data_IF_738700480719
#
_entry.id   IF_738700480719
#
_cell.length_a   1.000
_cell.length_b   1.000
_cell.length_c   1.000
_cell.angle_alpha   90.00
_cell.angle_beta   90.00
_cell.angle_gamma   90.00
#
_symmetry.space_group_name_H-M   'P 1'
#
loop_
_entity.id
_entity.type
_entity.pdbx_description
1 polymer ?
#
# COMPACT_ATOMS: atom_id res chain seq x y z
N UNK A 1 20.42 22.41 -7.53
CA UNK A 1 19.72 22.82 -8.59
C UNK A 1 18.96 20.85 -8.60
N UNK A 2 17.78 21.12 -7.66
CA UNK A 2 16.71 19.99 -8.39
C UNK A 2 16.19 20.17 -9.50
N UNK A 3 17.13 19.00 -10.23
CA UNK A 3 16.23 18.86 -11.53
C UNK A 3 14.80 18.44 -11.43
N UNK A 4 13.74 19.44 -12.19
CA UNK A 4 12.41 19.06 -11.67
C UNK A 4 12.23 17.53 -12.24
N UNK A 5 11.70 16.81 -12.01
CA UNK A 5 11.13 15.41 -12.22
C UNK A 5 10.07 15.31 -13.28
N UNK A 6 10.40 14.70 -14.70
CA UNK A 6 8.93 14.79 -15.70
C UNK A 6 8.22 13.57 -15.19
N UNK A 7 7.45 13.52 -14.52
CA UNK A 7 6.50 12.64 -13.68
C UNK A 7 5.66 12.58 -15.42
N UNK A 8 5.18 11.06 -16.15
CA UNK A 8 4.46 11.17 -17.10
C UNK A 8 3.44 10.16 -16.92
N UNK A 9 2.22 11.21 -17.23
CA UNK A 9 0.52 10.80 -16.80
C UNK A 9 1.08 9.21 -17.45
N UNK A 10 0.56 8.08 -16.88
CA UNK A 10 0.06 6.79 -17.49
C UNK A 10 -1.60 6.72 -17.70
N UNK A 11 -2.41 7.23 -16.68
CA UNK A 11 -3.73 7.42 -16.84
C UNK A 11 -4.38 8.40 -16.33
N UNK A 12 -5.56 8.72 -16.95
CA UNK A 12 -6.11 9.71 -16.34
C UNK A 12 -7.76 9.32 -15.84
N UNK A 13 -7.79 10.00 -14.36
CA UNK A 13 -8.55 9.59 -13.55
C UNK A 13 -9.22 11.08 -13.22
N UNK A 14 -10.39 10.65 -12.47
CA UNK A 14 -11.22 12.31 -11.79
C UNK A 14 -10.47 12.93 -10.38
N UNK A 15 -10.34 11.90 -9.45
CA UNK A 15 -10.21 12.21 -8.23
C UNK A 15 -8.51 11.58 -7.65
N UNK A 16 -7.81 11.11 -8.78
CA UNK A 16 -6.37 10.74 -8.28
C UNK A 16 -5.96 11.25 -9.84
N UNK A 17 -4.49 11.49 -9.42
CA UNK A 17 -2.98 11.90 -10.65
C UNK A 17 -2.69 9.89 -10.52
N UNK A 18 -2.04 9.65 -11.62
CA UNK A 18 -1.52 8.48 -11.70
C UNK A 18 -0.24 8.50 -12.49
N UNK A 19 0.76 8.81 -12.51
CA UNK A 19 2.05 9.17 -13.23
C UNK A 19 3.19 8.04 -13.05
N UNK A 20 4.13 8.44 -14.30
CA UNK A 20 5.67 6.94 -13.50
C UNK A 20 6.61 8.16 -13.95
N UNK A 21 7.68 7.81 -13.48
CA UNK A 21 9.05 8.01 -13.09
C UNK A 21 9.79 6.93 -12.73
N UNK A 22 10.71 6.46 -14.05
CA UNK A 22 11.76 5.74 -13.87
C UNK A 22 11.68 4.37 -13.08
N UNK A 23 10.72 3.53 -13.49
CA UNK A 23 10.04 2.57 -13.05
C UNK A 23 9.48 2.35 -11.45
N UNK A 24 9.18 3.81 -11.24
CA UNK A 24 8.37 4.47 -9.95
C UNK A 24 6.89 4.72 -10.62
N UNK A 25 5.77 4.46 -9.96
CA UNK A 25 4.34 4.51 -10.42
C UNK A 25 3.95 5.81 -9.09
N UNK A 26 3.57 6.47 -9.22
CA UNK A 26 3.01 7.48 -8.11
C UNK A 26 1.35 7.63 -8.38
N UNK A 27 0.83 7.00 -7.57
CA UNK A 27 -0.43 7.43 -7.24
C UNK A 27 -0.95 8.55 -5.75
N UNK A 28 -1.86 9.66 -6.79
CA UNK A 28 -1.85 10.96 -5.80
C UNK A 28 -3.08 10.92 -5.70
N UNK A 29 -3.69 10.88 -4.24
CA UNK A 29 -5.01 11.66 -4.22
C UNK A 29 -5.12 13.04 -4.61
N UNK A 30 -6.43 13.37 -5.53
CA UNK A 30 -6.21 14.83 -5.86
C UNK A 30 -7.46 15.43 -5.47
N UNK A 31 -7.68 15.67 -4.26
CA UNK A 31 -8.69 16.71 -3.90
C UNK A 31 -8.83 17.02 -2.57
N UNK A 32 -8.08 18.25 -2.99
CA UNK A 32 -7.09 18.62 -1.89
C UNK A 32 -7.85 20.20 -1.05
N UNK A 33 -9.24 20.39 -2.08
CA UNK A 33 -10.14 21.14 -1.41
C UNK A 33 -10.64 20.47 -0.33
N UNK A 34 -10.89 19.13 0.00
CA UNK A 34 -11.17 18.57 1.40
C UNK A 34 -10.29 17.56 1.86
N UNK A 35 -9.02 18.25 1.71
CA UNK A 35 -7.92 17.68 2.56
C UNK A 35 -7.28 16.31 2.22
N UNK A 36 -7.91 16.09 0.63
CA UNK A 36 -7.96 14.33 0.07
C UNK A 36 -8.47 13.15 0.98
N UNK A 37 -9.62 13.53 1.31
CA UNK A 37 -10.57 12.51 1.66
C UNK A 37 -10.92 12.03 1.25
N UNK A 38 -10.81 10.47 1.14
CA UNK A 38 -11.40 9.49 -0.17
C UNK A 38 -12.59 9.59 -0.18
N UNK A 39 -13.64 8.95 -1.31
CA UNK A 39 -14.84 8.87 -1.67
C UNK A 39 -14.95 7.52 -2.15
N UNK A 40 -15.94 7.16 -2.46
CA UNK A 40 -15.94 5.54 -3.10
C UNK A 40 -15.41 5.51 -4.56
N UNK A 41 -15.49 6.72 -4.87
CA UNK A 41 -14.90 6.56 -6.33
C UNK A 41 -13.58 6.78 -6.42
N UNK A 42 -12.70 7.49 -5.25
CA UNK A 42 -11.20 7.72 -5.16
C UNK A 42 -11.01 5.94 -4.83
N UNK A 43 -11.67 5.59 -3.92
CA UNK A 43 -10.69 4.33 -3.70
C UNK A 43 -11.09 3.79 -4.73
N UNK A 44 -11.87 3.20 -5.75
CA UNK A 44 -12.24 2.70 -6.85
C UNK A 44 -10.97 2.88 -7.98
N UNK A 45 -10.52 4.12 -8.34
CA UNK A 45 -9.90 4.78 -9.13
C UNK A 45 -8.17 4.13 -8.38
N UNK A 46 -8.13 3.99 -6.91
CA UNK A 46 -6.74 3.76 -6.10
C UNK A 46 -6.60 2.25 -6.61
N UNK A 47 -7.39 1.36 -6.37
CA UNK A 47 -7.84 0.17 -6.88
C UNK A 47 -7.34 -0.36 -8.06
N UNK A 48 -7.76 0.57 -9.47
CA UNK A 48 -7.65 0.15 -10.50
C UNK A 48 -6.46 0.44 -10.80
N UNK A 49 -5.42 1.73 -10.28
CA UNK A 49 -4.55 2.22 -10.11
C UNK A 49 -3.38 0.87 -10.14
N UNK A 50 -3.79 0.40 -8.82
CA UNK A 50 -2.83 -0.37 -7.94
C UNK A 50 -3.10 -1.92 -9.06
N UNK A 51 -4.08 -2.24 -9.68
CA UNK A 51 -4.39 -3.24 -10.48
C UNK A 51 -3.06 -3.17 -11.72
N UNK A 52 -2.99 -1.79 -11.91
CA UNK A 52 -2.62 -1.50 -13.18
C UNK A 52 -0.98 -1.88 -13.10
N UNK A 53 -0.45 -1.12 -11.64
CA UNK A 53 0.97 -1.47 -10.98
C UNK A 53 0.92 -2.85 -11.16
N UNK A 54 -0.07 -3.77 -10.55
CA UNK A 54 0.17 -5.10 -10.56
C UNK A 54 0.80 -6.02 -11.99
N UNK A 55 0.37 -5.16 -12.70
CA UNK A 55 -0.10 -6.02 -14.21
C UNK A 55 1.66 -5.48 -15.24
N UNK A 56 1.97 -4.39 -14.97
CA UNK A 56 3.10 -3.49 -15.77
C UNK A 56 4.23 -3.63 -15.28
N UNK A 57 5.29 -4.33 -15.80
CA UNK A 57 6.35 -5.02 -15.32
C UNK A 57 7.75 -3.64 -15.56
N UNK A 58 7.56 -2.75 -16.24
CA UNK A 58 8.20 -1.78 -16.11
C UNK A 58 7.80 -0.71 -14.74
N UNK A 59 6.61 -1.25 -13.71
CA UNK A 59 6.40 -0.41 -12.78
C UNK A 59 7.49 -1.14 -11.80
N UNK A 60 8.37 -0.91 -10.60
CA UNK A 60 8.71 -1.44 -10.11
C UNK A 60 8.29 -1.50 -8.33
N UNK A 61 8.44 -0.41 -8.08
CA UNK A 61 8.12 0.51 -6.69
C UNK A 61 6.64 1.14 -7.31
N UNK A 62 5.28 1.64 -6.04
CA UNK A 62 4.80 2.09 -6.05
C UNK A 62 4.65 3.41 -4.72
N UNK A 63 4.42 4.25 -5.03
CA UNK A 63 4.29 5.65 -4.19
C UNK A 63 2.76 5.79 -3.99
N UNK A 64 2.46 5.95 -3.14
CA UNK A 64 0.98 6.59 -2.57
C UNK A 64 1.38 7.92 -1.47
N UNK A 65 0.40 9.36 -2.37
CA UNK A 65 0.57 10.55 -2.01
C UNK A 65 -0.58 10.91 -1.93
N UNK A 66 -0.55 12.40 -1.25
CA UNK A 66 -1.58 13.30 -1.59
C UNK A 66 -1.22 14.82 -2.16
N UNK A 67 -2.21 15.34 -2.73
CA UNK A 67 -2.00 16.31 -4.00
C UNK A 67 -1.72 17.36 -2.87
N UNK A 68 -1.26 18.35 -2.93
CA UNK A 68 -0.65 19.98 -2.50
C UNK A 68 0.50 19.01 -0.96
N UNK A 69 0.24 20.26 -0.09
CA UNK A 69 1.34 20.35 0.83
C UNK A 69 0.32 20.08 2.13
N UNK A 70 -0.53 20.22 2.25
CA UNK A 70 -1.69 19.94 3.61
C UNK A 70 -2.12 18.63 4.38
N UNK A 71 -2.11 17.50 3.38
CA UNK A 71 -2.64 16.29 3.53
C UNK A 71 -2.18 15.22 2.65
N UNK A 72 -1.65 14.41 3.43
CA UNK A 72 -1.80 12.81 2.54
C UNK A 72 -3.26 12.66 2.07
N UNK A 73 -4.09 12.44 3.49
CA UNK A 73 -5.14 11.61 3.19
C UNK A 73 -5.98 11.93 4.92
N UNK A 74 -7.12 12.66 4.45
CA UNK A 74 -7.65 13.25 5.92
C UNK A 74 -8.95 11.93 6.32
N UNK A 75 -8.79 10.85 5.52
CA UNK A 75 -9.91 9.80 5.70
C UNK A 75 -10.93 10.11 4.74
N UNK A 76 -11.98 9.26 5.56
CA UNK A 76 -13.22 9.31 4.20
C UNK A 76 -13.83 10.55 4.55
N UNK A 77 -14.75 11.01 2.99
CA UNK A 77 -15.25 12.70 2.67
C UNK A 77 -16.18 12.24 3.62
N UNK A 78 -16.51 13.07 4.72
CA UNK A 78 -17.60 13.23 5.40
C UNK A 78 -19.29 13.89 5.11
N UNK A 79 -18.45 14.61 3.98
CA UNK A 79 -20.03 14.85 3.03
C UNK A 79 -20.69 13.41 2.34
N UNK A 80 -20.17 12.65 2.03
CA UNK A 80 -20.83 11.86 1.53
C UNK A 80 -20.90 10.29 2.61
N UNK A 81 -20.51 10.43 3.65
CA UNK A 81 -21.11 9.73 4.96
C UNK A 81 -22.40 9.36 5.21
N UNK A 82 -23.23 8.33 4.13
CA UNK A 82 -24.37 7.77 5.07
C UNK A 82 -24.68 6.47 5.58
N UNK A 83 -26.04 6.04 5.61
CA UNK A 83 -25.62 4.91 6.31
C UNK A 83 -25.49 3.70 6.17
N UNK A 84 -24.39 3.19 6.43
CA UNK A 84 -24.00 1.99 5.75
C UNK A 84 -22.55 2.50 5.06
N UNK A 85 -22.55 3.06 5.18
CA UNK A 85 -20.54 3.53 4.74
C UNK A 85 -20.58 4.99 4.00
N UNK A 86 -19.78 4.75 3.05
CA UNK A 86 -19.69 5.98 1.97
C UNK A 86 -20.86 6.32 0.91
N UNK A 87 -21.13 7.04 0.59
CA UNK A 87 -22.81 6.75 -0.84
C UNK A 87 -21.95 7.61 -1.67
N UNK A 88 -21.74 6.55 -3.25
CA UNK A 88 -21.27 7.12 -4.09
C UNK A 88 -22.46 8.35 -5.03
N UNK A 89 -22.08 8.20 -6.22
CA UNK A 89 -23.07 8.82 -7.29
C UNK A 89 -24.16 7.86 -7.94
N UNK A 90 -24.10 6.85 -7.66
CA UNK A 90 -25.04 5.96 -8.15
C UNK A 90 -25.98 5.41 -6.43
N UNK A 91 -25.54 6.10 -5.49
CA UNK A 91 -26.47 6.28 -4.47
C UNK A 91 -26.10 4.32 -3.80
N UNK A 92 -25.76 4.01 -3.82
CA UNK A 92 -24.96 2.70 -3.65
C UNK A 92 -24.33 2.79 -2.11
N UNK A 93 -24.05 2.14 -0.60
CA UNK A 93 -23.35 3.09 0.44
C UNK A 93 -22.37 1.18 0.00
N UNK A 94 -20.89 1.88 0.28
CA UNK A 94 -19.85 1.34 0.03
C UNK A 94 -18.93 1.25 1.01
N UNK A 95 -17.54 0.29 1.35
CA UNK A 95 -16.62 0.76 2.31
C UNK A 95 -15.42 -0.02 1.50
N UNK A 96 -15.10 0.24 0.46
CA UNK A 96 -14.33 -0.58 -1.03
C UNK A 96 -13.01 0.42 -0.52
N UNK A 97 -12.77 0.70 0.32
CA UNK A 97 -11.48 1.60 0.62
C UNK A 97 -10.55 0.27 1.39
N UNK A 98 -11.75 -0.54 2.21
CA UNK A 98 -11.09 -2.01 2.59
C UNK A 98 -10.55 -2.58 1.39
N UNK A 99 -11.23 -2.70 -0.08
CA UNK A 99 -9.74 -3.87 -0.63
C UNK A 99 -8.94 -2.79 -1.07
N UNK A 100 -8.91 -2.03 -1.48
CA UNK A 100 -7.62 -0.56 -1.45
C UNK A 100 -6.72 -1.33 -0.18
N UNK A 101 -6.65 -1.29 1.06
CA UNK A 101 -5.60 -1.84 1.55
C UNK A 101 -5.23 -3.42 1.41
N UNK A 102 -6.23 -3.86 1.42
CA UNK A 102 -5.70 -5.61 0.99
C UNK A 102 -4.93 -5.32 -0.20
N UNK A 103 -5.33 -4.62 -1.23
CA UNK A 103 -4.45 -4.28 -2.41
C UNK A 103 -3.26 -4.27 -2.32
N UNK A 104 -3.35 -3.57 -1.39
CA UNK A 104 -1.36 -2.12 -1.23
C UNK A 104 -0.89 -3.40 -0.47
N UNK A 105 -1.41 -4.47 0.42
CA UNK A 105 -0.52 -5.42 1.24
C UNK A 105 -0.40 -6.47 0.14
N UNK A 106 -0.88 -7.34 -0.71
CA UNK A 106 -0.72 -8.54 -1.55
C UNK A 106 -0.19 -7.72 -3.08
N UNK A 107 0.04 -6.35 -3.14
CA UNK A 107 0.78 -6.06 -4.04
C UNK A 107 2.07 -6.65 -4.05
N UNK A 108 2.68 -7.50 -5.49
CA UNK A 108 4.03 -7.92 -5.47
C UNK A 108 4.98 -7.10 -5.61
N UNK A 109 4.71 -5.88 -5.41
CA UNK A 109 5.78 -4.83 -5.32
C UNK A 109 5.88 -4.07 -4.15
N UNK A 110 7.11 -3.47 -3.95
CA UNK A 110 7.13 -2.44 -2.84
C UNK A 110 5.76 -1.16 -2.87
N UNK A 111 5.43 -0.48 -2.07
CA UNK A 111 4.94 0.27 -1.39
C UNK A 111 5.02 1.48 -0.69
N UNK A 112 5.32 2.78 -1.16
CA UNK A 112 5.95 3.81 0.01
C UNK A 112 4.73 4.66 0.11
N UNK A 113 4.65 4.85 1.36
CA UNK A 113 3.48 6.23 1.49
C UNK A 113 4.77 7.50 1.95
N UNK A 114 4.25 8.27 1.07
CA UNK A 114 4.70 9.75 1.23
C UNK A 114 3.85 10.74 1.30
N UNK A 115 4.42 10.61 2.78
CA UNK A 115 3.30 11.36 4.17
C UNK A 115 3.68 13.29 3.93
N UNK A 116 2.86 13.89 2.62
CA UNK A 116 3.36 15.03 2.61
C UNK A 116 1.80 16.56 3.73
N UNK A 117 1.62 15.74 4.79
CA UNK A 117 0.95 16.39 5.64
C UNK A 117 0.13 15.58 6.47
N UNK A 118 -1.27 16.50 6.62
CA UNK A 118 -1.76 15.55 7.16
C UNK A 118 -2.62 13.85 7.11
N UNK A 119 -2.33 12.62 7.86
CA UNK A 119 -2.67 11.54 7.66
C UNK A 119 -3.48 11.03 8.85
N UNK A 120 -5.08 10.86 8.49
CA UNK A 120 -5.72 11.10 9.49
C UNK A 120 -6.69 9.81 9.21
N UNK A 121 -7.25 9.26 10.14
CA UNK A 121 -8.55 8.53 9.97
C UNK A 121 -8.36 7.45 8.83
N UNK A 122 -9.08 7.20 8.22
CA UNK A 122 -8.60 6.24 7.36
C UNK A 122 -7.67 6.51 6.44
N UNK A 123 -7.09 7.63 6.17
CA UNK A 123 -6.08 7.74 5.78
C UNK A 123 -4.63 7.46 6.25
N UNK A 124 -4.90 7.56 7.71
CA UNK A 124 -3.95 7.37 8.31
C UNK A 124 -3.46 5.65 8.61
N UNK A 125 -4.76 4.96 8.22
CA UNK A 125 -4.88 3.54 8.15
C UNK A 125 -4.26 3.23 6.36
N UNK A 126 -4.05 4.28 5.71
CA UNK A 126 -3.39 3.65 4.05
C UNK A 126 -1.83 3.82 4.33
N UNK A 127 -1.40 4.44 5.25
CA UNK A 127 -0.24 4.77 5.11
C UNK A 127 0.41 3.65 5.83
N UNK A 128 0.01 3.17 6.96
CA UNK A 128 0.09 1.89 8.00
C UNK A 128 -0.13 0.89 6.96
N UNK A 129 -0.53 0.38 5.99
CA UNK A 129 -0.77 -0.58 5.10
C UNK A 129 -0.04 -0.98 4.29
N UNK A 130 0.71 0.17 4.09
CA UNK A 130 1.93 0.68 2.67
C UNK A 130 3.23 -0.11 3.43
N UNK A 131 4.21 -0.58 2.42
CA UNK A 131 5.15 -0.85 3.32
C UNK A 131 5.91 -0.33 3.88
N UNK A 132 6.43 1.29 3.64
CA UNK A 132 7.29 2.07 4.46
C UNK A 132 6.15 3.03 4.41
N UNK A 133 6.58 4.34 5.25
CA UNK A 133 6.34 5.80 5.19
C UNK A 133 7.17 6.27 5.45
N UNK A 134 7.50 7.19 4.44
CA UNK A 134 8.63 8.95 4.78
C UNK A 134 7.59 10.13 4.70
N UNK A 135 7.90 10.33 5.80
CA UNK A 135 7.20 11.79 6.38
C UNK A 135 7.95 12.86 6.25
N UNK A 136 7.05 13.98 5.59
CA UNK A 136 7.76 15.44 5.93
C UNK A 136 7.29 15.95 7.52
N UNK A 137 8.08 16.69 7.46
CA UNK A 137 8.51 17.71 9.04
C UNK A 137 6.92 18.05 9.73
N UNK A 138 6.17 18.28 8.32
CA UNK A 138 5.43 19.12 8.95
C UNK A 138 3.76 18.27 9.20
N UNK A 139 4.34 16.77 8.73
CA UNK A 139 2.98 15.78 8.75
C UNK A 139 2.48 15.50 10.21
N UNK A 140 1.74 15.06 9.94
CA UNK A 140 0.42 14.85 11.32
C UNK A 140 -0.37 13.82 11.17
N UNK A 141 -0.34 12.87 12.42
CA UNK A 141 -0.95 11.39 12.37
C UNK A 141 -2.08 11.09 13.21
N UNK A 142 -2.93 10.69 13.38
CA UNK A 142 -3.79 10.50 14.13
C UNK A 142 -4.84 9.68 13.57
N UNK A 143 -5.62 9.03 14.97
CA UNK A 143 -7.06 8.57 14.64
C UNK A 143 -8.03 9.43 15.02
N UNK A 144 -9.16 9.30 14.69
CA UNK A 144 -10.16 10.54 14.66
C UNK A 144 -11.86 9.60 14.82
N UNK A 145 -11.56 8.55 14.60
CA UNK A 145 -12.91 7.69 14.26
C UNK A 145 -13.84 7.41 15.21
N UNK A 146 -13.36 7.54 17.05
CA UNK A 146 -14.53 7.32 17.94
C UNK A 146 -14.76 9.35 17.95
N UNK A 147 -14.64 9.69 17.99
CA UNK A 147 -15.10 11.15 17.81
C UNK A 147 -16.06 11.85 16.96
N UNK A 148 -15.78 10.90 15.94
CA UNK A 148 -16.71 11.26 14.79
C UNK A 148 -17.67 9.82 14.20
N UNK A 149 -17.57 8.92 14.62
CA UNK A 149 -18.74 8.03 14.85
C UNK A 149 -18.49 6.87 14.03
N UNK A 150 -16.82 6.53 14.17
CA UNK A 150 -16.59 5.73 12.94
C UNK A 150 -15.02 5.10 13.80
N UNK A 151 -14.85 3.68 13.30
CA UNK A 151 -13.88 3.22 13.99
C UNK A 151 -12.91 2.16 12.86
N UNK A 152 -11.71 1.89 12.94
CA UNK A 152 -11.28 0.47 11.94
C UNK A 152 -10.22 -0.43 13.07
N UNK A 153 -11.22 -1.50 13.19
CA UNK A 153 -10.94 -2.51 14.20
C UNK A 153 -9.75 -3.50 13.12
N UNK A 154 -9.72 -3.34 11.90
CA UNK A 154 -8.50 -4.61 11.23
C UNK A 154 -6.97 -3.55 10.87
N UNK A 155 -6.71 -3.47 9.92
CA UNK A 155 -5.48 -3.02 9.80
C UNK A 155 -5.38 -1.59 10.36
N UNK A 156 -6.32 -0.80 10.79
CA UNK A 156 -6.49 0.64 11.34
C UNK A 156 -5.76 0.04 13.33
N UNK A 157 -6.15 -0.74 13.61
CA UNK A 157 -6.26 -1.13 15.05
C UNK A 157 -5.32 -2.29 15.42
N UNK A 158 -5.25 -3.58 15.20
CA UNK A 158 -4.56 -4.66 15.09
C UNK A 158 -3.07 -4.61 14.73
N UNK A 159 -3.50 -3.99 13.40
CA UNK A 159 -2.26 -4.39 12.37
C UNK A 159 -1.35 -3.54 12.71
N UNK A 160 -1.93 -1.80 13.01
CA UNK A 160 -1.50 -0.88 14.13
C UNK A 160 -0.34 -0.74 15.34
N UNK A 161 -1.24 -1.90 15.99
CA UNK A 161 -0.86 -2.25 17.61
C UNK A 161 0.79 -3.51 17.07
N UNK A 162 0.77 -3.74 16.13
CA UNK A 162 1.71 -4.32 15.75
C UNK A 162 3.37 -3.40 15.45
N UNK A 163 3.15 -2.21 14.97
CA UNK A 163 4.20 -1.37 14.52
C UNK A 163 4.11 -0.93 15.25
N UNK A 164 3.27 0.00 16.45
CA UNK A 164 3.59 0.73 17.72
C UNK A 164 3.62 0.18 19.27
N UNK A 165 3.39 -0.93 18.59
CA UNK A 165 2.72 -1.66 20.10
C UNK A 165 1.46 -1.22 20.27
N UNK A 166 1.02 -2.33 21.75
CA UNK A 166 -0.59 -2.32 21.97
C UNK A 166 -1.07 -1.32 22.79
N UNK A 167 -0.11 -0.84 23.59
CA UNK A 167 -0.55 0.78 24.50
C UNK A 167 -0.47 1.92 23.67
N UNK A 168 0.32 1.61 22.55
CA UNK A 168 0.45 3.19 22.25
C UNK A 168 -0.56 2.85 20.77
N UNK A 169 -0.79 1.92 20.31
CA UNK A 169 -2.50 2.09 19.27
C UNK A 169 -3.32 2.21 20.55
N UNK A 170 -3.33 1.82 21.62
CA UNK A 170 -4.97 2.10 22.63
C UNK A 170 -4.49 3.81 22.53
N UNK A 171 -3.59 4.28 23.16
CA UNK A 171 -3.11 5.88 23.14
C UNK A 171 -4.10 6.96 22.03
N UNK A 172 -3.60 6.14 20.57
CA UNK A 172 -4.00 6.74 19.43
C UNK A 172 -5.57 6.67 19.30
N UNK A 173 -5.82 5.29 19.37
CA UNK A 173 -7.18 5.17 19.43
C UNK A 173 -8.37 5.87 20.36
N UNK A 174 -7.67 5.49 22.05
CA UNK A 174 -9.05 6.12 22.97
C UNK A 174 -9.00 7.16 22.82
N UNK A 175 -7.76 7.91 23.03
CA UNK A 175 -7.89 9.50 23.34
C UNK A 175 -8.37 10.31 22.19
N UNK A 176 -7.66 9.89 20.51
CA UNK A 176 -7.79 10.52 19.66
C UNK A 176 -7.33 11.61 19.29
N UNK A 177 -5.91 11.52 20.20
CA UNK A 177 -4.63 12.31 19.62
C UNK A 177 -4.23 12.30 18.24
N UNK A 178 -4.03 13.79 18.00
CA UNK A 178 -2.73 13.70 16.91
C UNK A 178 -1.41 14.24 17.19
N UNK A 179 -0.47 13.04 16.44
CA UNK A 179 1.14 13.02 16.39
C UNK A 179 1.84 13.53 15.33
N UNK A 180 2.76 14.35 16.14
CA UNK A 180 4.13 15.06 15.09
C UNK A 180 4.35 13.93 14.28
N UNK A 181 5.44 14.42 13.18
CA UNK A 181 6.08 13.78 12.64
C UNK A 181 7.36 12.93 13.42
N UNK A 182 7.75 13.50 14.18
CA UNK A 182 8.72 13.08 15.28
C UNK A 182 8.20 12.41 16.26
N UNK A 183 7.12 12.21 16.64
CA UNK A 183 6.80 11.10 17.88
C UNK A 183 6.25 10.25 16.77
N UNK A 184 5.35 10.24 15.90
CA UNK A 184 5.55 9.18 14.64
C UNK A 184 6.45 8.44 14.33
N UNK A 185 7.92 9.22 14.05
CA UNK A 185 9.33 8.39 13.93
C UNK A 185 9.51 7.80 15.34
N UNK A 186 9.72 8.47 16.29
CA UNK A 186 10.14 7.43 17.59
C UNK A 186 9.01 6.68 18.14
N UNK A 187 8.28 6.65 17.61
CA UNK A 187 7.26 5.63 17.97
C UNK A 187 7.09 4.20 17.08
N UNK A 188 8.13 4.30 15.81
CA UNK A 188 8.06 3.11 14.72
C UNK A 188 7.44 3.64 13.85
N UNK A 189 6.31 4.35 13.91
CA UNK A 189 5.11 4.46 12.54
C UNK A 189 5.56 4.71 11.47
N UNK A 190 6.72 5.77 11.69
CA UNK A 190 7.48 6.13 10.14
C UNK A 190 9.06 5.77 10.39
N UNK A 191 9.54 5.71 8.81
CA UNK A 191 10.58 5.12 8.87
C UNK A 191 11.72 6.37 8.56
N UNK A 192 11.40 7.21 8.10
CA UNK A 192 11.95 8.30 8.04
C UNK A 192 11.62 9.66 7.96
N UNK A 193 11.67 10.81 8.64
CA UNK A 193 11.45 12.57 8.63
C UNK A 193 12.29 13.17 8.05
N UNK A 194 11.57 13.57 6.88
CA UNK A 194 12.12 15.01 6.28
C UNK A 194 11.96 16.34 5.90
N UNK A 195 12.86 17.28 5.64
CA UNK A 195 12.08 18.96 5.25
C UNK A 195 11.55 18.93 3.82
N UNK A 196 10.18 19.24 4.07
CA UNK A 196 9.37 18.93 2.94
C UNK A 196 9.14 19.53 1.60
N UNK A 197 10.25 20.10 1.16
CA UNK A 197 10.84 20.25 0.58
C UNK A 197 12.12 19.20 -0.48
N UNK A 198 12.34 17.94 0.57
CA UNK A 198 13.14 17.14 0.27
C UNK A 198 12.87 15.79 0.44
N UNK A 199 11.64 15.70 0.49
CA UNK A 199 10.75 14.58 0.63
C UNK A 199 10.31 13.71 -0.72
N UNK A 200 9.94 14.67 -1.30
CA UNK A 200 9.71 13.45 -2.92
C UNK A 200 11.32 13.35 -3.17
N UNK A 201 12.39 13.71 -3.33
CA UNK A 201 13.61 13.45 -3.02
C UNK A 201 14.49 11.97 -2.83
N UNK A 202 13.75 11.86 -1.20
CA UNK A 202 14.44 11.21 -0.65
C UNK A 202 13.28 9.76 -0.78
N UNK A 203 11.53 10.16 -1.20
CA UNK A 203 11.16 8.82 -1.60
C UNK A 203 11.70 8.27 -3.05
N UNK A 204 12.06 8.96 -3.49
CA UNK A 204 12.51 8.70 -4.96
C UNK A 204 13.93 7.97 -4.61
N UNK A 205 14.42 8.15 -4.18
CA UNK A 205 15.87 7.65 -3.40
C UNK A 205 15.66 6.39 -2.76
N UNK A 206 15.27 6.08 -2.20
CA UNK A 206 14.39 5.02 -1.75
C UNK A 206 14.34 3.63 -2.49
N UNK A 207 13.30 4.35 -3.73
CA UNK A 207 13.02 3.23 -4.59
C UNK A 207 13.50 3.08 -5.19
N UNK A 208 14.62 3.97 -5.93
CA UNK A 208 15.81 3.37 -6.41
C UNK A 208 17.17 2.55 -5.96
N UNK A 209 16.91 2.49 -5.19
CA UNK A 209 17.51 1.74 -4.12
C UNK A 209 16.91 0.31 -3.90
N UNK A 210 15.79 -0.06 -3.93
CA UNK A 210 14.85 -0.97 -3.88
C UNK A 210 15.08 -1.97 -5.40
N UNK A 211 14.93 -1.02 -6.25
CA UNK A 211 15.38 -0.92 -8.02
C UNK A 211 16.35 -2.03 -8.23
N UNK A 212 17.49 -1.69 -7.04
CA UNK A 212 18.88 -2.32 -7.63
C UNK A 212 18.51 -3.85 -6.46
N UNK A 213 17.76 -4.27 -5.97
CA UNK A 213 17.72 -5.25 -5.57
C UNK A 213 16.71 -6.37 -6.64
N UNK A 214 16.56 -7.69 -6.16
CA UNK A 214 16.32 -8.56 -6.71
C UNK A 214 14.43 -8.50 -6.93
N UNK A 215 13.52 -8.58 -7.61
CA UNK A 215 12.07 -7.76 -7.56
C UNK A 215 11.75 -9.23 -7.12
N UNK A 216 11.95 -10.32 -7.24
CA UNK A 216 11.34 -11.73 -6.94
C UNK A 216 12.01 -11.38 -5.28
N UNK A 217 13.21 -11.66 -5.17
CA UNK A 217 13.85 -11.63 -3.50
C UNK A 217 12.41 -10.75 -2.50
N UNK A 218 12.11 -9.48 -3.13
CA UNK A 218 11.52 -8.29 -2.56
C UNK A 218 10.27 -8.87 -2.42
N UNK A 219 9.29 -9.66 -3.59
CA UNK A 219 7.86 -10.19 -3.46
C UNK A 219 7.60 -11.26 -2.20
N UNK A 220 8.87 -11.96 -2.44
CA UNK A 220 8.92 -13.13 -1.13
C UNK A 220 8.99 -12.97 -0.37
N UNK A 221 9.74 -11.98 -0.21
CA UNK A 221 9.93 -11.88 1.40
C UNK A 221 8.65 -10.31 1.85
N UNK A 222 7.95 -9.84 0.61
CA UNK A 222 6.69 -8.81 1.37
C UNK A 222 5.72 -10.12 1.68
N UNK A 223 5.29 -11.12 0.49
CA UNK A 223 4.80 -12.29 1.00
C UNK A 223 5.00 -12.75 2.71
N UNK A 224 6.00 -13.03 2.40
CA UNK A 224 6.46 -13.67 3.80
C UNK A 224 6.37 -13.13 5.30
N UNK A 225 6.35 -11.63 5.11
CA UNK A 225 6.31 -10.51 6.31
C UNK A 225 4.61 -10.60 6.76
N UNK A 226 3.93 -10.64 5.31
CA UNK A 226 2.53 -10.45 5.52
C UNK A 226 2.01 -11.93 5.91
N UNK A 227 2.42 -13.05 5.44
CA UNK A 227 1.86 -14.40 5.78
C UNK A 227 1.05 -13.95 7.19
N UNK A 228 2.14 -14.49 8.06
CA UNK A 228 1.97 -14.51 9.35
C UNK A 228 0.71 -13.49 9.73
N UNK A 229 0.48 -12.34 9.67
CA UNK A 229 -0.41 -10.93 10.09
C UNK A 229 -1.59 -11.18 9.18
N UNK A 230 -1.75 -11.83 8.19
CA UNK A 230 -2.84 -11.87 7.19
C UNK A 230 -3.84 -13.43 7.37
N UNK A 231 -2.95 -14.15 7.55
CA UNK A 231 -3.90 -15.77 8.32
C UNK A 231 -3.56 -16.32 6.70
N UNK A 232 -5.05 -17.17 6.59
CA UNK A 232 -5.03 -18.01 5.53
C UNK A 232 -4.92 -16.78 4.60
N UNK A 233 -5.63 -16.14 4.26
CA UNK A 233 -5.17 -15.15 3.28
C UNK A 233 -3.83 -14.78 2.70
N UNK A 234 -2.56 -14.70 3.72
CA UNK A 234 -1.52 -14.30 3.76
C UNK A 234 -0.40 -15.75 2.98
N UNK A 235 -0.88 -16.79 3.97
CA UNK A 235 -0.67 -18.05 3.09
C UNK A 235 -1.05 -18.57 1.82
N UNK A 236 -1.94 -18.25 1.27
CA UNK A 236 -2.92 -18.19 0.28
C UNK A 236 -1.87 -17.73 -0.72
N UNK A 237 -1.50 -16.22 -0.53
CA UNK A 237 -0.25 -15.36 -1.56
C UNK A 237 0.56 -15.90 -1.80
N UNK A 238 1.18 -16.52 -0.63
CA UNK A 238 2.82 -17.04 -0.34
C UNK A 238 3.44 -18.12 -1.05
N UNK A 239 1.64 -19.27 -1.17
CA UNK A 239 1.70 -20.55 -1.21
C UNK A 239 1.14 -20.01 -3.13
N UNK A 240 0.81 -19.00 -3.34
CA UNK A 240 0.51 -18.63 -4.95
C UNK A 240 1.55 -18.19 -5.83
N UNK A 241 2.91 -17.31 -5.06
CA UNK A 241 3.83 -17.29 -5.26
C UNK A 241 4.64 -18.63 -5.45
N UNK A 242 5.02 -19.01 -4.96
CA UNK A 242 5.92 -20.52 -4.53
C UNK A 242 5.46 -21.68 -5.56
N UNK A 243 4.13 -22.00 -5.81
CA UNK A 243 3.31 -22.61 -7.18
C UNK A 243 3.72 -21.79 -8.45
N UNK A 244 3.93 -20.43 -8.64
CA UNK A 244 4.42 -19.94 -9.64
C UNK A 244 6.09 -20.61 -10.01
N UNK A 245 6.78 -20.29 -8.73
CA UNK A 245 8.09 -20.34 -8.79
C UNK A 245 8.28 -22.33 -9.45
N UNK A 246 7.45 -22.88 -8.74
CA UNK A 246 7.37 -24.32 -9.08
C UNK A 246 7.09 -24.68 -10.44
N UNK A 247 6.08 -24.22 -11.12
CA UNK A 247 5.55 -23.95 -12.39
C UNK A 247 6.79 -23.60 -13.28
N UNK A 248 8.16 -22.68 -12.93
CA UNK A 248 9.22 -22.47 -13.55
C UNK A 248 10.19 -23.31 -13.60
N UNK A 249 10.14 -24.49 -13.09
CA UNK A 249 11.72 -25.43 -13.05
C UNK A 249 11.08 -26.56 -13.85
N UNK A 250 11.84 -27.44 -14.15
CA UNK A 250 11.66 -28.35 -15.41
C UNK A 250 11.23 -29.47 -14.97
N UNK A 251 11.44 -29.98 -13.42
CA UNK A 251 10.69 -30.53 -12.69
C UNK A 251 8.96 -30.67 -13.33
N UNK A 252 8.34 -29.18 -12.69
CA UNK A 252 7.15 -28.95 -13.41
C UNK A 252 6.41 -28.83 -14.64
N UNK A 253 7.79 -28.87 -15.74
CA UNK A 253 7.81 -28.94 -16.80
C UNK A 253 7.31 -30.66 -17.03
N UNK A 254 8.43 -31.57 -17.07
CA UNK A 254 7.84 -33.25 -17.05
C UNK A 254 6.96 -33.67 -16.92
N UNK A 255 5.99 -32.89 -15.33
CA UNK A 255 4.63 -33.52 -14.79
C UNK A 255 3.75 -32.53 -16.09
N UNK A 256 3.80 -32.05 -16.68
CA UNK A 256 3.04 -31.51 -17.35
C UNK A 256 3.16 -32.61 -18.82
N UNK A 257 4.35 -32.44 -19.35
CA UNK A 257 4.52 -33.28 -20.71
C UNK A 257 3.92 -34.46 -20.18
N UNK A 258 4.47 -35.62 -19.51
CA UNK A 258 4.03 -36.77 -19.25
C UNK A 258 2.89 -36.73 -19.28
N UNK A 259 2.11 -35.81 -18.64
CA UNK A 259 0.39 -35.57 -18.84
C UNK A 259 0.09 -35.63 -20.44
N UNK A 260 0.62 -34.60 -21.08
CA UNK A 260 0.29 -34.48 -22.11
C UNK A 260 0.30 -36.29 -23.17
N UNK A 261 1.93 -36.49 -22.81
CA UNK A 261 1.73 -37.62 -23.77
C UNK A 261 1.43 -38.97 -22.93
N UNK A 262 0.54 -39.03 -21.85
CA UNK A 262 0.07 -40.23 -21.71
C UNK A 262 0.70 -41.35 -21.20
N UNK A 263 1.61 -40.66 -20.72
CA UNK A 263 3.14 -41.82 -20.51
C UNK A 263 3.61 -41.41 -18.44
N UNK A 264 4.39 -42.33 -18.07
CA UNK A 264 4.50 -41.65 -16.62
C UNK A 264 5.31 -41.19 -16.52
N UNK A 265 5.66 -39.87 -15.79
CA UNK A 265 6.50 -38.84 -15.33
C UNK A 265 8.26 -39.67 -14.74
N UNK A 266 8.84 -39.14 -15.14
CA UNK A 266 10.54 -39.81 -14.88
C UNK A 266 10.67 -38.98 -13.47
N UNK A 267 10.21 -38.95 -12.50
CA UNK A 267 10.72 -38.58 -11.38
C UNK A 267 12.51 -38.30 -11.12
N UNK A 268 12.98 -39.60 -11.01
CA UNK A 268 14.17 -40.08 -10.74
C UNK A 268 15.45 -39.28 -11.91
N UNK A 269 14.63 -38.48 -12.65
CA UNK A 269 15.82 -37.01 -13.27
C UNK A 269 16.20 -35.87 -11.99
N UNK A 270 15.17 -35.74 -11.38
CA UNK A 270 15.56 -34.68 -10.19
C UNK A 270 16.16 -35.06 -8.88
N UNK A 271 16.99 -34.48 -8.64
CA UNK A 271 17.48 -34.37 -7.56
C UNK A 271 16.47 -34.39 -5.94
N UNK A 272 16.19 -34.95 -4.96
CA UNK A 272 15.79 -34.90 -3.65
C UNK A 272 16.50 -33.72 -3.32
N UNK A 273 16.17 -32.51 -3.06
CA UNK A 273 17.14 -31.22 -2.16
C UNK A 273 17.16 -31.65 -0.90
N UNK A 274 18.12 -31.52 -0.22
CA UNK A 274 17.98 -31.61 1.45
C UNK A 274 17.22 -30.56 2.25
#
# INVERSE_FOLDING_TARGET
>A
MTTERQWKPIRTYQDILFDFYEGIARITINRPRYRNAFTPLTAQEISNALLVCRETPEIRVVVLTGAGDKAFCSGGDMHVKGRGGYVGGDGVPRLNILDVQKQIRSLPKPVIAMVNGYAIGGGHVLHVVCDLSIASENAIFGQTGPRVGSFDAGFGSSYLARIVGQKKAREIWFLCRQYSAQEALDMGLVNKVVPADRLEDEVVEWAKTMMQHSPLALRMIKAGLNAELDGQAGIQELAGDATMLYYMTDEAQEGGKAFLEKRKPEWDKFPFLP
#
